data_IF_865633705619
#
_entry.id   IF_865633705619
#
_cell.length_a   1.000
_cell.length_b   1.000
_cell.length_c   1.000
_cell.angle_alpha   90.00
_cell.angle_beta   90.00
_cell.angle_gamma   90.00
#
_symmetry.space_group_name_H-M   'P 1'
#
loop_
_entity.id
_entity.type
_entity.pdbx_description
1 polymer ?
#
# COMPACT_ATOMS: atom_id res chain seq x y z
N UNK A 1 5.86 -11.11 -27.70
CA UNK A 1 4.66 -12.14 -27.32
C UNK A 1 3.44 -11.58 -26.02
N UNK A 2 2.86 -10.69 -25.98
CA UNK A 2 2.07 -10.47 -25.15
C UNK A 2 0.91 -11.73 -24.37
N UNK A 3 1.68 -11.39 -22.92
CA UNK A 3 0.97 -12.67 -21.91
C UNK A 3 -0.69 -11.85 -21.98
N UNK A 4 -1.32 -12.68 -22.53
CA UNK A 4 -2.89 -12.57 -22.26
C UNK A 4 -3.15 -13.21 -20.73
N UNK A 5 -2.92 -11.76 -19.82
CA UNK A 5 -3.56 -11.87 -18.60
C UNK A 5 -5.37 -12.27 -18.71
N UNK A 6 -5.39 -13.87 -18.26
CA UNK A 6 -6.92 -14.12 -18.16
C UNK A 6 -7.03 -13.82 -16.59
N UNK A 7 -8.62 -13.47 -16.54
CA UNK A 7 -8.80 -13.15 -15.33
C UNK A 7 -8.68 -14.25 -14.08
N UNK A 8 -8.47 -15.37 -14.14
CA UNK A 8 -7.85 -16.32 -13.10
C UNK A 8 -6.58 -15.92 -13.23
N UNK A 9 -5.20 -15.90 -14.33
CA UNK A 9 -4.06 -15.49 -14.02
C UNK A 9 -3.90 -14.18 -13.14
N UNK A 10 -4.73 -13.47 -13.26
CA UNK A 10 -4.72 -12.27 -12.58
C UNK A 10 -5.33 -12.36 -10.85
N UNK A 11 -5.97 -13.21 -10.94
CA UNK A 11 -6.61 -13.62 -9.27
C UNK A 11 -5.58 -14.24 -8.64
N UNK A 12 -4.96 -15.25 -9.07
CA UNK A 12 -3.50 -16.15 -8.68
C UNK A 12 -2.58 -15.01 -8.28
N UNK A 13 -2.09 -14.09 -9.07
CA UNK A 13 -1.34 -13.14 -8.65
C UNK A 13 -1.58 -12.29 -7.61
N UNK A 14 -2.49 -12.17 -7.54
CA UNK A 14 -3.17 -10.78 -6.35
C UNK A 14 -2.89 -11.81 -5.19
N UNK A 15 -3.43 -13.16 -4.96
CA UNK A 15 -3.30 -13.96 -3.92
C UNK A 15 -2.13 -14.07 -3.65
N UNK A 16 -1.13 -14.74 -4.42
CA UNK A 16 0.29 -14.62 -4.26
C UNK A 16 0.83 -13.53 -3.73
N UNK A 17 0.42 -12.23 -4.29
CA UNK A 17 0.76 -10.78 -3.46
C UNK A 17 0.22 -10.40 -2.47
N UNK A 18 -0.64 -11.25 -1.89
CA UNK A 18 -1.22 -11.01 -0.50
C UNK A 18 -0.44 -12.28 0.48
N UNK A 19 -0.03 -12.97 0.57
CA UNK A 19 0.69 -13.87 1.02
C UNK A 19 2.03 -13.59 1.20
N UNK A 20 2.81 -13.18 -0.02
CA UNK A 20 3.73 -12.31 0.14
C UNK A 20 3.98 -10.97 1.05
N UNK A 21 3.22 -10.53 1.12
CA UNK A 21 2.80 -8.93 2.08
C UNK A 21 2.39 -9.92 3.41
N UNK A 22 1.93 -10.40 3.76
CA UNK A 22 1.41 -11.16 5.15
C UNK A 22 2.90 -11.74 5.69
N UNK A 23 3.62 -12.61 5.11
CA UNK A 23 4.81 -13.05 5.36
C UNK A 23 5.63 -11.98 5.47
N UNK A 24 6.13 -10.80 4.84
CA UNK A 24 6.75 -9.36 4.89
C UNK A 24 6.03 -8.95 6.39
N UNK A 25 5.17 -8.40 6.67
CA UNK A 25 4.68 -8.27 7.89
C UNK A 25 4.64 -8.80 8.97
N UNK A 26 4.93 -10.39 9.15
CA UNK A 26 5.68 -10.70 10.14
C UNK A 26 7.20 -10.75 10.68
N UNK A 27 8.00 -10.38 9.35
CA UNK A 27 9.04 -10.13 9.28
C UNK A 27 9.07 -8.31 10.06
N UNK A 28 8.30 -7.94 9.41
CA UNK A 28 8.32 -6.07 10.24
C UNK A 28 8.36 -5.89 11.13
N UNK A 29 7.55 -7.24 12.05
CA UNK A 29 7.41 -6.86 13.63
C UNK A 29 8.05 -7.20 14.38
N UNK A 30 9.08 -8.35 13.79
CA UNK A 30 10.54 -8.95 14.80
C UNK A 30 11.13 -7.39 14.75
N UNK A 31 11.66 -6.74 13.57
CA UNK A 31 12.30 -5.90 13.28
C UNK A 31 11.97 -4.42 13.45
N UNK A 32 10.67 -4.33 14.07
CA UNK A 32 9.96 -3.07 14.81
C UNK A 32 10.39 -3.44 16.46
N UNK A 33 9.90 -4.43 16.31
CA UNK A 33 10.40 -4.63 18.17
C UNK A 33 11.94 -4.80 18.60
N UNK A 34 12.87 -5.34 17.32
CA UNK A 34 14.30 -4.98 17.70
C UNK A 34 14.58 -3.36 17.93
N UNK A 35 14.38 -2.34 17.00
CA UNK A 35 14.32 -1.44 16.53
C UNK A 35 13.92 -0.44 18.29
N UNK A 36 12.49 -0.82 18.50
CA UNK A 36 12.49 -0.32 19.68
C UNK A 36 13.08 -0.83 21.03
N UNK A 37 13.69 -2.10 21.27
CA UNK A 37 14.72 -2.38 22.59
C UNK A 37 16.28 -1.66 22.07
N UNK A 38 16.74 -1.24 20.79
CA UNK A 38 17.93 -1.14 21.08
C UNK A 38 17.79 0.37 20.72
N UNK A 39 16.71 1.25 20.19
CA UNK A 39 16.21 2.74 20.48
C UNK A 39 16.72 3.29 19.05
N UNK A 40 15.97 3.94 18.61
CA UNK A 40 15.94 4.81 17.37
C UNK A 40 17.66 5.44 16.99
N UNK A 41 17.76 6.34 17.66
CA UNK A 41 19.34 6.98 18.48
C UNK A 41 20.20 5.34 17.94
N UNK A 42 20.43 4.58 18.32
CA UNK A 42 21.56 3.61 18.27
C UNK A 42 21.66 2.89 17.02
N UNK A 43 20.20 2.46 16.52
CA UNK A 43 20.10 1.91 15.30
C UNK A 43 21.70 1.86 13.88
N UNK A 44 21.36 2.63 13.77
CA UNK A 44 22.75 3.50 12.91
C UNK A 44 24.33 2.62 12.78
N UNK A 45 24.47 2.75 14.42
CA UNK A 45 25.67 2.40 14.90
C UNK A 45 26.09 0.63 14.91
N UNK A 46 25.08 0.39 14.98
CA UNK A 46 24.59 -1.32 15.08
C UNK A 46 24.35 -1.99 14.00
N UNK A 47 23.89 -1.17 13.01
CA UNK A 47 24.20 -2.16 11.32
C UNK A 47 25.26 -1.38 10.55
N UNK A 48 25.45 -0.23 10.90
CA UNK A 48 26.91 0.05 9.99
C UNK A 48 27.74 0.48 10.53
N UNK A 49 29.52 -0.04 10.04
CA UNK A 49 30.27 -0.04 10.96
C UNK A 49 30.04 -0.28 12.50
N UNK A 50 29.57 -1.53 12.53
CA UNK A 50 29.85 -2.38 13.73
C UNK A 50 30.55 -3.06 13.98
N UNK A 51 31.37 -3.53 14.77
CA UNK A 51 32.45 -4.22 14.94
C UNK A 51 31.50 -6.23 15.33
N UNK A 52 30.01 -5.99 16.05
CA UNK A 52 29.47 -7.26 16.09
C UNK A 52 28.83 -7.52 14.71
N UNK A 53 28.69 -6.67 13.69
CA UNK A 53 28.20 -6.98 12.60
C UNK A 53 26.30 -6.60 12.66
N UNK A 54 25.58 -6.43 11.76
CA UNK A 54 24.13 -6.59 11.53
C UNK A 54 23.28 -7.50 12.87
N UNK A 55 22.69 -7.48 13.06
CA UNK A 55 21.88 -8.21 14.10
C UNK A 55 21.53 -9.61 13.08
N UNK A 56 21.41 -10.71 13.74
CA UNK A 56 21.01 -12.02 13.59
C UNK A 56 19.70 -12.28 13.48
N UNK A 57 18.54 -12.31 13.01
CA UNK A 57 16.99 -12.40 12.99
C UNK A 57 16.68 -13.98 12.91
N UNK A 58 15.80 -14.35 13.77
CA UNK A 58 15.63 -15.83 13.98
C UNK A 58 14.20 -16.08 13.52
N UNK A 59 14.14 -16.75 12.40
CA UNK A 59 12.87 -17.08 11.50
C UNK A 59 11.59 -17.28 12.63
N UNK A 60 10.74 -16.00 12.70
CA UNK A 60 9.33 -15.79 13.57
C UNK A 60 8.79 -16.68 13.04
N UNK A 61 8.32 -17.39 14.35
CA UNK A 61 6.97 -18.32 14.00
C UNK A 61 5.67 -17.93 13.55
N UNK A 62 5.51 -18.72 12.47
CA UNK A 62 4.16 -18.40 11.69
C UNK A 62 2.78 -18.94 11.62
N UNK A 63 2.71 -18.86 13.27
CA UNK A 63 1.55 -19.28 13.96
C UNK A 63 0.20 -18.78 13.31
N UNK A 64 -0.67 -19.37 12.99
CA UNK A 64 -2.18 -19.93 12.28
C UNK A 64 -2.95 -18.06 13.17
N UNK A 65 -2.93 -17.99 14.02
CA UNK A 65 -3.16 -16.95 15.19
C UNK A 65 -2.75 -15.93 14.48
N UNK A 66 -1.11 -15.51 14.67
CA UNK A 66 -0.64 -14.75 13.93
C UNK A 66 -0.80 -14.21 12.52
N UNK A 67 -0.66 -15.26 11.35
CA UNK A 67 -1.31 -15.08 10.32
C UNK A 67 -2.95 -14.63 10.01
N UNK A 68 -3.53 -15.01 10.96
CA UNK A 68 -4.80 -14.61 11.04
C UNK A 68 -5.17 -13.15 11.17
N UNK A 69 -4.54 -12.95 12.41
CA UNK A 69 -4.57 -11.62 13.16
C UNK A 69 -3.62 -10.82 11.62
N UNK A 70 -2.68 -10.62 11.10
CA UNK A 70 -2.29 -10.04 9.84
C UNK A 70 -2.69 -9.69 8.81
N UNK A 71 -3.53 -11.01 8.56
CA UNK A 71 -4.29 -11.39 7.11
C UNK A 71 -5.40 -10.29 7.66
N UNK A 72 -6.21 -10.50 8.38
CA UNK A 72 -7.13 -9.43 8.58
C UNK A 72 -7.01 -7.94 8.65
N UNK A 73 -5.45 -7.76 9.37
CA UNK A 73 -5.45 -6.39 9.50
C UNK A 73 -5.46 -5.49 7.55
N UNK A 74 -4.42 -6.18 7.13
CA UNK A 74 -4.15 -6.17 5.90
C UNK A 74 -5.68 -6.37 4.97
N UNK A 75 -6.59 -6.97 4.96
CA UNK A 75 -7.71 -6.71 4.55
C UNK A 75 -7.91 -5.08 4.56
N UNK A 76 -8.36 -5.13 5.76
CA UNK A 76 -8.57 -3.77 6.57
C UNK A 76 -7.76 -2.55 6.12
N UNK A 77 -6.96 -2.67 5.94
CA UNK A 77 -5.91 -1.24 5.17
C UNK A 77 -6.17 -1.63 3.88
N UNK A 78 -6.38 -2.49 2.88
CA UNK A 78 -6.64 -2.40 1.83
C UNK A 78 -8.16 -2.05 1.44
N UNK A 79 -9.31 -2.03 2.34
CA UNK A 79 -10.59 -1.55 2.29
C UNK A 79 -10.59 0.02 2.41
N UNK A 80 -9.41 0.66 3.71
CA UNK A 80 -9.42 1.82 3.80
C UNK A 80 -8.70 2.85 3.13
N UNK A 81 -7.73 1.56 1.91
CA UNK A 81 -7.17 2.03 0.83
C UNK A 81 -8.53 2.86 -0.13
N UNK A 82 -8.92 1.70 -0.74
CA UNK A 82 -10.27 2.24 -1.32
C UNK A 82 -11.23 2.88 -1.06
N UNK A 83 -11.44 3.13 0.18
CA UNK A 83 -12.70 3.90 0.49
C UNK A 83 -11.90 5.47 0.90
N UNK A 84 -10.48 5.88 1.27
CA UNK A 84 -10.13 6.97 0.98
C UNK A 84 -10.34 7.49 -0.73
N UNK A 85 -9.42 6.66 -1.62
CA UNK A 85 -9.28 6.35 -3.14
C UNK A 85 -10.61 7.09 -4.03
N UNK A 86 -12.25 6.88 -3.09
CA UNK A 86 -13.27 7.00 -3.77
C UNK A 86 -13.81 8.20 -3.19
N UNK A 87 -13.10 8.49 -1.88
CA UNK A 87 -13.97 9.87 -0.96
C UNK A 87 -13.06 10.85 -1.64
N UNK A 88 -11.73 10.67 -2.12
CA UNK A 88 -10.53 11.63 -3.19
C UNK A 88 -11.39 11.68 -4.82
N UNK A 89 -11.78 10.71 -5.22
CA UNK A 89 -12.45 10.70 -6.64
C UNK A 89 -13.95 11.49 -6.63
N UNK A 90 -14.90 11.49 -5.51
CA UNK A 90 -16.25 12.17 -5.62
C UNK A 90 -15.55 13.66 -4.90
N UNK A 91 -14.63 13.72 -4.32
CA UNK A 91 -14.32 15.49 -3.63
C UNK A 91 -13.78 16.09 -5.51
N UNK A 92 -13.12 15.48 -6.04
CA UNK A 92 -12.44 16.00 -7.28
C UNK A 92 -13.89 16.26 -8.71
N UNK A 93 -14.81 15.26 -8.30
CA UNK A 93 -15.83 15.35 -9.12
C UNK A 93 -16.56 16.39 -8.63
N UNK A 94 -17.21 16.28 -7.42
CA UNK A 94 -17.93 17.81 -6.91
C UNK A 94 -16.96 19.26 -7.30
N UNK A 95 -15.39 19.23 -7.04
CA UNK A 95 -15.04 20.59 -7.46
C UNK A 95 -14.88 20.58 -9.25
N UNK A 96 -14.61 19.67 -9.74
CA UNK A 96 -14.72 20.12 -11.29
C UNK A 96 -16.17 20.68 -11.69
N UNK A 97 -17.19 19.81 -11.08
CA UNK A 97 -18.65 20.58 -10.95
C UNK A 97 -18.70 21.67 -10.86
N UNK A 98 -18.59 22.38 -9.81
CA UNK A 98 -18.44 23.64 -9.70
C UNK A 98 -17.59 24.72 -10.37
N UNK A 99 -16.67 23.76 -10.56
CA UNK A 99 -15.60 24.70 -11.53
C UNK A 99 -16.27 24.77 -12.85
N UNK A 100 -16.95 23.65 -13.07
CA UNK A 100 -17.93 23.91 -14.49
C UNK A 100 -18.85 24.71 -14.52
N UNK A 101 -19.98 24.62 -13.27
CA UNK A 101 -20.81 25.87 -13.19
C UNK A 101 -19.96 27.38 -13.35
N UNK A 102 -19.53 27.64 -12.24
CA UNK A 102 -18.63 29.08 -12.67
C UNK A 102 -17.85 29.11 -13.37
N UNK A 103 -17.81 28.16 -14.42
CA UNK A 103 -17.00 28.61 -15.90
C UNK A 103 -18.05 29.19 -16.64
N UNK A 104 -19.40 28.51 -16.64
CA UNK A 104 -20.51 28.78 -17.25
C UNK A 104 -21.21 30.04 -17.03
N UNK A 105 -21.10 30.32 -16.09
CA UNK A 105 -21.45 31.39 -15.07
C UNK A 105 -20.66 32.90 -15.95
N UNK A 106 -19.39 32.24 -16.12
CA UNK A 106 -18.84 33.35 -16.56
C UNK A 106 -18.55 33.91 -17.92
N UNK A 107 -18.77 32.61 -19.10
CA UNK A 107 -18.60 32.41 -20.00
C UNK A 107 -17.53 31.77 -20.77
N UNK A 108 -16.90 31.49 -20.06
CA UNK A 108 -15.50 30.89 -20.16
C UNK A 108 -15.30 29.03 -19.68
N UNK A 109 -16.21 28.54 -20.83
CA UNK A 109 -16.19 26.90 -20.31
C UNK A 109 -15.06 26.54 -20.88
N UNK A 110 -14.02 25.53 -20.08
CA UNK A 110 -13.31 24.67 -19.88
C UNK A 110 -13.37 23.00 -20.09
N UNK A 111 -13.96 22.44 -21.42
CA UNK A 111 -14.61 21.72 -21.06
C UNK A 111 -14.35 20.79 -22.55
N UNK A 112 -13.19 19.98 -22.64
CA UNK A 112 -13.20 19.21 -23.56
C UNK A 112 -12.07 18.51 -24.49
N UNK A 113 -10.97 19.08 -24.10
CA UNK A 113 -9.91 18.49 -24.36
C UNK A 113 -8.70 17.30 -23.88
N UNK A 114 -9.74 16.34 -23.20
CA UNK A 114 -9.04 15.17 -22.72
C UNK A 114 -9.42 14.04 -23.03
N UNK A 115 -9.87 13.19 -24.23
CA UNK A 115 -10.27 11.84 -24.86
C UNK A 115 -8.84 11.44 -25.34
N UNK A 116 -7.57 10.75 -24.87
CA UNK A 116 -6.89 10.10 -25.99
C UNK A 116 -7.86 8.76 -26.56
N UNK A 117 -8.21 9.37 -28.22
CA UNK A 117 -8.20 8.33 -28.82
C UNK A 117 -7.30 7.39 -28.63
N UNK A 118 -7.53 5.86 -29.05
CA UNK A 118 -7.00 4.22 -28.95
C UNK A 118 -5.06 4.67 -29.53
#
# INVERSE_FOLDING_TARGET
>A
MSLHYNKTNGMQFMIAYFFGALKARVYDDEVRKWISVVGVDFIGKKLVNSKEGPPNFDQPKMTLSKLLEYGNMLVQEQENVERVQLADMYLKEAALGDANQDSINRGTFYGLFFYPEP
#
